data_IF_711948634633
#
_entry.id   IF_711948634633
#
_cell.length_a   1.000
_cell.length_b   1.000
_cell.length_c   1.000
_cell.angle_alpha   90.00
_cell.angle_beta   90.00
_cell.angle_gamma   90.00
#
_symmetry.space_group_name_H-M   'P 1'
#
loop_
_entity.id
_entity.type
_entity.pdbx_description
1 polymer ?
#
# COMPACT_ATOMS: atom_id res chain seq x y z
N UNK A 1 0.20 -31.68 -68.68
CA UNK A 1 -0.33 -31.96 -67.39
C UNK A 1 0.65 -32.81 -66.62
N UNK A 2 0.74 -32.25 -65.35
CA UNK A 2 1.44 -32.79 -64.16
C UNK A 2 2.96 -31.82 -63.88
N UNK A 3 2.48 -30.73 -63.61
CA UNK A 3 3.58 -30.32 -62.78
C UNK A 3 2.61 -29.55 -61.55
N UNK A 4 2.25 -30.00 -60.57
CA UNK A 4 1.39 -29.62 -59.29
C UNK A 4 2.33 -30.42 -58.41
N UNK A 5 2.45 -29.88 -57.19
CA UNK A 5 2.96 -30.40 -55.79
C UNK A 5 4.28 -30.38 -55.45
N UNK A 6 4.91 -29.03 -55.28
CA UNK A 6 5.90 -28.90 -53.79
C UNK A 6 5.73 -27.42 -53.45
N UNK A 7 4.85 -27.35 -52.33
CA UNK A 7 4.62 -26.27 -51.29
C UNK A 7 3.76 -27.01 -50.54
N UNK A 8 5.11 -27.73 -49.57
CA UNK A 8 5.00 -28.27 -48.15
C UNK A 8 5.46 -27.63 -47.42
N UNK A 9 5.72 -27.19 -46.28
CA UNK A 9 6.57 -26.77 -45.15
C UNK A 9 7.28 -24.98 -45.47
N UNK A 10 6.58 -24.36 -44.97
CA UNK A 10 7.15 -23.38 -44.16
C UNK A 10 6.11 -22.97 -42.52
N UNK A 11 7.08 -23.63 -41.49
CA UNK A 11 6.78 -24.09 -40.26
C UNK A 11 6.53 -22.69 -39.33
N UNK A 12 5.40 -23.08 -39.17
CA UNK A 12 4.80 -22.21 -37.64
C UNK A 12 5.13 -22.77 -36.75
N UNK A 13 6.32 -22.80 -36.30
CA UNK A 13 6.58 -23.06 -34.49
C UNK A 13 5.95 -21.78 -33.62
N UNK A 14 4.76 -22.28 -33.02
CA UNK A 14 4.83 -21.45 -32.21
C UNK A 14 5.14 -21.52 -30.84
N UNK A 15 6.06 -21.08 -30.29
CA UNK A 15 6.86 -21.58 -29.14
C UNK A 15 5.76 -20.51 -28.35
N UNK A 16 4.88 -21.51 -27.27
CA UNK A 16 4.57 -21.21 -26.17
C UNK A 16 5.69 -20.90 -24.86
N UNK A 17 5.66 -19.34 -24.63
CA UNK A 17 6.64 -18.78 -23.78
C UNK A 17 6.07 -19.48 -22.63
N UNK A 18 7.35 -19.41 -21.49
CA UNK A 18 6.42 -20.00 -20.34
C UNK A 18 6.36 -18.72 -19.18
N UNK A 19 5.16 -18.83 -18.56
CA UNK A 19 4.90 -17.39 -17.44
C UNK A 19 5.73 -17.58 -16.86
N UNK A 20 6.60 -16.34 -16.42
CA UNK A 20 7.82 -15.94 -15.78
C UNK A 20 6.93 -15.91 -14.51
N UNK A 21 6.75 -16.32 -13.50
CA UNK A 21 6.32 -16.88 -11.90
C UNK A 21 7.64 -15.82 -11.25
N UNK A 22 7.44 -14.58 -10.66
CA UNK A 22 8.39 -13.74 -10.30
C UNK A 22 7.91 -14.83 -8.39
N UNK A 23 8.98 -15.06 -7.92
CA UNK A 23 9.62 -15.04 -6.93
C UNK A 23 9.37 -14.27 -5.98
N UNK A 24 8.71 -14.42 -4.98
CA UNK A 24 8.84 -13.26 -3.63
C UNK A 24 9.75 -13.59 -3.01
N UNK A 25 10.80 -13.08 -2.79
CA UNK A 25 11.60 -12.89 -2.14
C UNK A 25 11.05 -11.94 -0.76
N UNK A 26 11.12 -12.89 0.58
CA UNK A 26 10.70 -12.34 1.69
C UNK A 26 11.71 -11.77 2.35
N UNK A 27 11.66 -10.21 2.27
CA UNK A 27 13.17 -9.73 3.84
C UNK A 27 12.51 -10.11 4.82
N UNK A 28 12.83 -10.59 5.60
CA UNK A 28 12.59 -10.91 7.36
C UNK A 28 13.10 -9.86 7.87
N UNK A 29 12.48 -8.44 8.17
CA UNK A 29 13.39 -7.98 9.23
C UNK A 29 13.72 -8.14 10.39
N UNK A 30 14.36 -8.38 11.19
CA UNK A 30 15.62 -8.88 12.26
C UNK A 30 15.27 -7.85 13.24
N UNK A 31 13.58 -8.29 13.86
CA UNK A 31 13.43 -7.77 15.25
C UNK A 31 15.04 -7.33 15.78
N UNK A 32 15.78 -6.28 16.70
CA UNK A 32 16.21 -5.51 17.78
C UNK A 32 15.51 -5.45 18.32
N UNK A 33 16.36 -6.14 19.76
CA UNK A 33 16.11 -5.65 21.36
C UNK A 33 15.42 -4.89 21.47
N UNK A 34 14.79 -4.17 22.46
CA UNK A 34 14.37 -3.73 23.98
C UNK A 34 15.31 -3.29 24.67
N UNK A 35 15.40 -1.97 24.99
CA UNK A 35 16.79 -1.62 26.36
C UNK A 35 15.97 -1.65 27.46
N UNK A 36 16.75 -2.95 28.24
CA UNK A 36 16.44 -2.95 29.90
C UNK A 36 16.96 -1.60 30.34
N UNK A 37 16.15 -0.98 31.24
CA UNK A 37 15.84 0.00 31.96
C UNK A 37 15.55 -0.19 33.47
N UNK A 38 17.01 -0.63 33.82
CA UNK A 38 16.69 -1.07 35.87
C UNK A 38 16.82 0.21 36.23
N UNK A 39 16.10 0.41 37.27
CA UNK A 39 15.49 1.03 38.56
C UNK A 39 14.91 1.01 39.85
N UNK A 40 15.22 0.66 40.54
CA UNK A 40 14.55 0.26 41.87
C UNK A 40 14.60 1.77 42.56
N UNK A 41 13.78 2.00 42.65
CA UNK A 41 13.55 3.54 43.58
C UNK A 41 12.12 3.20 44.67
N UNK A 42 12.63 3.17 45.62
CA UNK A 42 12.19 2.84 47.43
C UNK A 42 11.98 4.31 47.43
N UNK A 43 10.68 4.92 47.98
CA UNK A 43 9.79 5.87 48.96
C UNK A 43 9.35 5.51 49.46
N UNK A 44 9.91 5.62 50.45
CA UNK A 44 8.54 5.76 52.22
C UNK A 44 7.35 6.34 52.20
N UNK A 45 6.86 6.63 52.98
CA UNK A 45 5.40 7.16 53.18
C UNK A 45 5.26 8.21 54.34
N UNK A 46 4.65 8.54 53.93
CA UNK A 46 3.95 9.60 55.19
C UNK A 46 2.99 9.87 55.67
N UNK A 47 1.88 9.15 56.58
CA UNK A 47 0.50 9.20 57.21
C UNK A 47 0.43 10.52 57.50
N UNK A 48 -0.51 11.39 56.98
CA UNK A 48 -1.12 12.76 57.64
C UNK A 48 -2.74 12.24 58.04
N UNK A 49 -3.04 12.41 58.78
CA UNK A 49 -4.87 11.92 59.31
C UNK A 49 -4.55 13.24 59.70
N UNK A 50 -6.15 14.03 59.70
CA UNK A 50 -6.80 15.17 60.39
C UNK A 50 -8.18 15.01 60.21
N UNK A 51 -9.14 15.53 61.06
CA UNK A 51 -10.20 15.40 60.86
C UNK A 51 -11.22 16.63 60.81
N UNK A 52 -12.51 16.51 60.41
CA UNK A 52 -13.72 17.30 60.63
C UNK A 52 -13.40 18.77 59.43
N UNK A 53 -14.54 19.36 59.45
CA UNK A 53 -16.16 19.62 59.98
C UNK A 53 -17.13 19.81 58.22
N UNK A 54 -17.96 19.61 58.35
CA UNK A 54 -19.39 19.93 57.94
C UNK A 54 -19.47 21.67 57.93
N UNK A 55 -20.09 21.75 56.37
CA UNK A 55 -20.87 22.99 56.60
C UNK A 55 -21.37 22.90 55.40
N UNK A 56 -22.56 23.24 55.31
CA UNK A 56 -23.80 22.58 54.24
C UNK A 56 -23.85 24.23 53.57
N UNK A 57 -23.45 24.59 52.25
CA UNK A 57 -23.70 25.50 52.04
C UNK A 57 -23.57 25.73 50.66
N UNK A 58 -25.49 26.05 49.57
CA UNK A 58 -25.51 26.12 48.56
C UNK A 58 -24.59 26.38 47.48
N UNK A 59 -23.24 26.62 47.26
CA UNK A 59 -22.24 27.37 46.90
C UNK A 59 -22.55 26.92 45.31
N UNK A 60 -22.63 28.26 44.83
CA UNK A 60 -22.80 28.01 42.75
C UNK A 60 -21.47 27.53 42.73
N UNK A 61 -21.65 25.96 41.72
CA UNK A 61 -20.84 25.02 41.04
C UNK A 61 -19.82 26.02 40.22
N UNK A 62 -18.82 26.37 40.56
CA UNK A 62 -17.93 27.26 40.02
C UNK A 62 -16.73 25.64 39.31
N UNK A 63 -17.31 25.52 38.09
CA UNK A 63 -16.73 24.19 37.46
C UNK A 63 -15.00 24.68 37.71
N UNK A 64 -14.37 23.80 38.39
CA UNK A 64 -12.76 24.01 38.72
C UNK A 64 -12.45 23.53 36.80
N UNK A 65 -11.57 25.01 37.17
CA UNK A 65 -11.02 25.19 35.76
C UNK A 65 -9.71 24.55 35.74
N UNK A 66 -9.64 23.27 35.31
CA UNK A 66 -8.40 22.55 35.58
C UNK A 66 -7.59 23.59 34.43
N UNK A 67 -6.82 23.83 35.03
CA UNK A 67 -5.64 24.65 33.79
C UNK A 67 -4.85 23.98 33.11
N UNK A 68 -5.28 22.92 32.66
CA UNK A 68 -4.94 21.98 31.54
C UNK A 68 -3.73 23.34 30.61
N UNK A 69 -2.37 23.40 30.55
CA UNK A 69 -1.81 23.84 29.68
C UNK A 69 -2.37 23.91 28.32
N UNK A 70 -2.66 24.51 27.46
CA UNK A 70 -2.86 24.43 26.26
C UNK A 70 -2.05 24.15 25.28
N UNK A 71 -1.74 23.27 24.68
CA UNK A 71 -1.17 23.25 23.63
C UNK A 71 -1.80 23.86 22.37
N UNK A 72 -0.46 24.71 21.89
CA UNK A 72 -0.74 25.61 21.13
C UNK A 72 -0.32 24.26 19.11
N UNK A 73 -0.72 25.05 18.42
CA UNK A 73 -0.67 24.34 16.99
C UNK A 73 0.41 24.86 16.56
N UNK A 74 1.32 25.89 16.97
CA UNK A 74 2.56 26.55 16.89
C UNK A 74 3.41 25.38 17.37
N UNK A 75 3.10 24.59 18.83
CA UNK A 75 4.15 23.79 19.13
C UNK A 75 3.72 22.33 18.99
N UNK A 76 2.31 21.76 18.23
CA UNK A 76 2.21 20.77 17.29
C UNK A 76 3.38 20.90 15.94
N UNK A 77 3.00 21.68 15.13
CA UNK A 77 3.49 21.87 13.78
C UNK A 77 3.09 20.44 13.16
N UNK A 78 3.05 20.49 11.66
CA UNK A 78 2.54 19.64 10.75
C UNK A 78 3.03 18.17 10.94
N UNK A 79 2.13 17.25 11.17
CA UNK A 79 2.23 15.57 10.56
C UNK A 79 2.83 15.34 9.80
N UNK A 80 2.62 13.83 9.53
CA UNK A 80 2.99 13.19 8.30
C UNK A 80 1.45 12.97 7.58
N UNK A 81 0.21 12.85 8.39
CA UNK A 81 -0.61 13.17 7.91
C UNK A 81 -1.86 14.15 8.05
N UNK A 82 -1.33 14.83 9.26
CA UNK A 82 -2.46 15.95 10.32
C UNK A 82 -1.94 16.96 10.15
N UNK A 83 -2.50 17.96 10.10
CA UNK A 83 -2.22 19.00 10.49
C UNK A 83 -2.14 19.71 11.59
N UNK A 84 -0.94 21.10 12.12
CA UNK A 84 -0.45 21.05 13.43
C UNK A 84 -1.96 21.50 14.28
N UNK A 85 -3.18 21.67 13.72
CA UNK A 85 -4.44 22.17 14.26
C UNK A 85 -5.04 20.42 14.58
N UNK A 86 -5.20 20.12 13.62
CA UNK A 86 -6.07 18.52 14.32
C UNK A 86 -5.27 17.79 14.87
N UNK A 87 -3.78 17.58 14.96
CA UNK A 87 -2.88 16.85 15.99
C UNK A 87 -3.34 17.48 17.87
N UNK A 88 -3.56 19.02 17.56
CA UNK A 88 -3.93 19.54 18.69
C UNK A 88 -5.13 19.33 19.52
N UNK A 89 -6.22 19.44 18.40
CA UNK A 89 -7.39 19.09 19.12
C UNK A 89 -7.79 16.76 19.35
N UNK A 90 -6.89 16.14 18.70
CA UNK A 90 -6.96 15.00 18.53
C UNK A 90 -6.04 14.54 20.07
N UNK A 91 -4.93 15.42 20.33
CA UNK A 91 -5.01 15.41 21.04
C UNK A 91 -5.22 15.75 22.39
N UNK A 92 -5.62 16.82 22.49
CA UNK A 92 -6.99 17.35 23.24
C UNK A 92 -8.35 15.88 23.63
N UNK A 93 -9.21 15.68 22.83
CA UNK A 93 -9.73 14.95 22.78
C UNK A 93 -9.35 13.27 23.48
N UNK A 94 -7.91 12.47 22.99
CA UNK A 94 -7.61 11.81 24.02
C UNK A 94 -6.94 11.75 25.28
N UNK A 95 -6.87 13.20 25.19
CA UNK A 95 -6.50 13.23 27.21
C UNK A 95 -7.87 13.66 27.87
N UNK A 96 -8.88 14.01 27.21
CA UNK A 96 -10.31 14.01 27.93
C UNK A 96 -10.78 12.32 28.08
N UNK A 97 -10.79 11.72 26.84
CA UNK A 97 -10.68 9.70 27.47
C UNK A 97 -10.21 9.40 27.99
N UNK A 98 -8.82 10.03 28.41
CA UNK A 98 -8.08 9.33 29.35
C UNK A 98 -8.31 9.87 30.64
N UNK A 99 -8.92 10.78 30.54
CA UNK A 99 -9.31 11.22 32.06
C UNK A 99 -10.64 10.35 32.53
N UNK A 100 -11.60 9.79 31.43
CA UNK A 100 -12.53 9.53 31.62
C UNK A 100 -12.43 7.94 31.89
N UNK A 101 -11.71 7.05 30.85
CA UNK A 101 -11.72 5.92 31.69
C UNK A 101 -10.16 5.87 31.97
N UNK A 102 -9.18 6.29 32.13
CA UNK A 102 -7.87 6.08 32.93
C UNK A 102 -7.01 5.00 32.15
N UNK A 103 -6.96 4.87 30.44
CA UNK A 103 -6.23 4.13 29.60
C UNK A 103 -6.07 4.97 29.01
N UNK A 104 -4.25 5.15 28.53
CA UNK A 104 -3.72 5.82 27.49
C UNK A 104 -4.07 5.55 26.30
N UNK A 105 -3.96 6.79 24.92
CA UNK A 105 -4.44 6.60 24.26
C UNK A 105 -3.23 6.88 23.67
N UNK A 106 -2.85 5.79 22.32
CA UNK A 106 -1.98 6.75 21.19
C UNK A 106 -2.11 6.52 20.33
N UNK A 107 -1.73 7.45 18.94
CA UNK A 107 -1.54 6.33 17.72
C UNK A 107 -0.23 7.26 17.02
N UNK A 108 0.49 6.28 16.30
CA UNK A 108 1.76 6.52 15.63
C UNK A 108 1.80 6.25 14.16
N UNK A 109 1.95 6.86 13.23
CA UNK A 109 2.08 6.49 11.73
C UNK A 109 3.34 6.54 11.36
N UNK A 110 3.64 5.33 10.56
CA UNK A 110 5.04 5.45 9.88
C UNK A 110 4.83 5.45 8.69
N UNK A 111 5.34 6.53 8.02
CA UNK A 111 5.58 6.48 6.70
C UNK A 111 7.11 6.31 6.02
N UNK A 112 6.70 5.00 5.64
CA UNK A 112 8.17 4.52 4.56
C UNK A 112 8.10 5.22 3.27
N UNK A 113 9.05 5.59 2.70
CA UNK A 113 9.56 5.88 1.31
C UNK A 113 10.30 5.03 0.72
N UNK A 114 9.99 4.21 -0.85
CA UNK A 114 10.69 3.17 -0.89
C UNK A 114 12.37 4.19 -1.39
N UNK A 115 12.32 4.99 -1.45
CA UNK A 115 13.56 6.01 -1.74
C UNK A 115 14.53 5.87 -0.50
N UNK A 116 14.06 5.07 0.38
CA UNK A 116 14.83 4.99 1.70
C UNK A 116 14.57 6.24 3.07
N UNK A 117 13.70 7.26 2.78
CA UNK A 117 13.53 8.33 3.41
C UNK A 117 12.42 7.20 4.55
N UNK A 118 12.23 7.91 5.79
CA UNK A 118 11.01 7.16 6.83
C UNK A 118 10.81 8.59 7.14
N UNK A 119 9.55 8.48 7.66
CA UNK A 119 8.99 9.85 8.53
C UNK A 119 7.81 8.87 9.93
N UNK A 120 8.01 9.43 10.78
CA UNK A 120 7.10 9.10 11.96
C UNK A 120 6.47 9.80 12.75
N UNK A 121 5.25 9.79 13.13
CA UNK A 121 4.56 10.70 14.00
C UNK A 121 4.04 9.68 15.14
N UNK A 122 4.03 10.55 16.08
CA UNK A 122 3.28 10.01 17.12
C UNK A 122 2.15 10.93 17.84
N UNK A 123 1.70 10.30 18.63
CA UNK A 123 0.62 11.03 19.09
C UNK A 123 -0.12 10.56 20.35
N UNK A 124 -0.17 10.84 21.66
CA UNK A 124 -1.25 10.34 21.94
C UNK A 124 -1.73 11.74 23.51
N UNK A 125 -2.18 11.18 24.16
CA UNK A 125 -2.92 12.17 25.37
C UNK A 125 -1.66 13.05 26.09
N UNK A 126 -0.60 12.53 25.80
CA UNK A 126 0.28 13.69 26.53
C UNK A 126 0.93 14.76 25.75
N UNK A 127 0.24 14.71 24.49
CA UNK A 127 0.65 15.71 23.02
C UNK A 127 1.01 15.24 21.71
N UNK A 128 1.27 16.07 20.76
CA UNK A 128 1.91 15.44 19.40
C UNK A 128 3.26 15.56 19.77
N UNK A 129 3.75 14.72 19.50
CA UNK A 129 5.18 13.94 19.26
C UNK A 129 5.47 13.51 20.45
N UNK A 130 4.53 12.93 21.79
CA UNK A 130 4.95 12.55 22.55
C UNK A 130 4.08 10.92 22.72
N UNK A 131 5.12 10.04 23.26
CA UNK A 131 4.44 9.10 23.84
C UNK A 131 3.64 9.21 25.30
N UNK A 132 2.67 8.37 25.56
CA UNK A 132 2.37 8.33 27.04
C UNK A 132 3.87 7.62 27.94
N UNK A 133 3.67 8.67 29.21
CA UNK A 133 4.51 8.37 30.36
C UNK A 133 4.25 6.76 31.01
N UNK A 134 5.02 5.81 31.00
CA UNK A 134 4.71 4.66 31.61
C UNK A 134 4.35 4.72 33.28
N UNK A 135 3.22 4.31 33.29
CA UNK A 135 2.74 4.63 34.77
C UNK A 135 1.40 5.69 34.80
N UNK A 136 1.69 6.17 33.79
CA UNK A 136 0.90 7.34 34.01
C UNK A 136 -0.99 6.98 34.08
N UNK A 137 -1.22 5.70 33.15
CA UNK A 137 -2.24 5.23 32.88
C UNK A 137 -2.27 4.10 33.85
N UNK A 138 -3.62 3.81 34.75
CA UNK A 138 -3.43 2.60 35.64
C UNK A 138 -4.26 1.73 34.75
N UNK A 139 -5.08 1.77 34.43
CA UNK A 139 -5.50 0.73 33.17
C UNK A 139 -4.79 0.38 32.11
N UNK A 140 -3.12 0.86 31.45
CA UNK A 140 -2.89 0.69 30.46
C UNK A 140 -2.90 1.72 28.95
N UNK A 141 -2.37 0.94 28.24
CA UNK A 141 -2.16 1.72 26.68
C UNK A 141 -3.03 1.00 25.85
N UNK A 142 -3.62 1.62 24.91
CA UNK A 142 -4.50 1.18 23.32
C UNK A 142 -3.75 2.36 22.74
N UNK A 143 -2.93 1.20 21.69
CA UNK A 143 -2.25 1.81 20.42
C UNK A 143 -2.24 1.57 19.22
N UNK A 144 -3.16 2.68 18.19
CA UNK A 144 -3.44 2.70 17.07
C UNK A 144 -1.56 2.59 16.27
N UNK A 145 -1.70 1.88 15.37
CA UNK A 145 0.12 1.89 14.71
C UNK A 145 -0.51 1.86 13.10
N UNK A 146 -0.60 2.66 12.49
CA UNK A 146 -0.57 2.85 11.05
C UNK A 146 0.48 3.03 10.20
N UNK A 147 1.12 1.92 9.38
CA UNK A 147 2.22 2.04 8.55
C UNK A 147 1.53 2.47 6.79
N UNK A 148 2.15 3.50 6.39
CA UNK A 148 1.88 3.94 4.92
C UNK A 148 3.28 3.65 4.08
N UNK A 149 3.02 3.19 3.14
CA UNK A 149 4.39 2.78 2.12
C UNK A 149 4.31 3.42 1.18
N UNK A 150 5.05 4.35 0.46
CA UNK A 150 4.99 4.84 -0.39
C UNK A 150 5.65 4.61 -1.45
N UNK A 151 5.16 4.13 -2.51
CA UNK A 151 6.38 3.86 -4.20
C UNK A 151 6.07 5.14 -4.71
N UNK A 152 7.64 5.40 -5.18
CA UNK A 152 7.78 6.32 -6.20
C UNK A 152 7.06 6.33 -7.41
N UNK A 153 7.08 7.31 -7.97
CA UNK A 153 6.07 7.46 -9.46
C UNK A 153 6.69 6.68 -10.54
N UNK A 154 7.88 6.37 -10.08
CA UNK A 154 8.67 5.75 -11.11
C UNK A 154 8.62 3.88 -11.24
N UNK A 155 8.03 3.52 -9.93
CA UNK A 155 7.79 2.21 -9.64
C UNK A 155 6.93 1.85 -9.86
N UNK A 156 6.80 0.30 -10.47
CA UNK A 156 5.60 -0.16 -10.62
C UNK A 156 4.64 -1.19 -9.74
N UNK A 157 5.30 -0.55 -8.77
CA UNK A 157 4.64 -1.28 -7.45
C UNK A 157 3.85 -0.76 -6.66
N UNK A 158 2.36 -1.05 -5.59
CA UNK A 158 1.69 -0.55 -5.00
C UNK A 158 1.90 0.16 -4.07
N UNK A 159 0.95 1.19 -3.75
CA UNK A 159 1.30 2.10 -2.46
C UNK A 159 0.77 1.26 -1.57
N UNK A 160 1.08 0.95 -0.40
CA UNK A 160 0.25 0.32 0.65
C UNK A 160 0.53 0.46 2.15
N UNK A 161 -1.20 1.06 2.33
CA UNK A 161 -1.70 0.74 3.54
C UNK A 161 -1.66 0.24 4.69
N UNK A 162 -1.44 0.00 5.78
CA UNK A 162 -2.30 -1.18 6.86
C UNK A 162 -2.51 -0.16 8.47
N UNK A 163 -2.94 -1.07 8.85
CA UNK A 163 -2.97 -0.26 10.64
C UNK A 163 -3.46 -1.30 11.52
N UNK A 164 -3.02 -1.06 12.37
CA UNK A 164 -2.94 -2.30 13.49
C UNK A 164 -3.15 -1.36 14.97
N UNK A 165 -4.32 -2.59 15.55
CA UNK A 165 -4.57 -2.44 17.08
C UNK A 165 -3.67 -2.89 18.36
N UNK A 166 -2.95 -2.36 19.04
CA UNK A 166 -2.38 -3.15 20.16
C UNK A 166 -2.79 -2.91 21.38
N UNK A 167 -2.67 -3.35 22.56
CA UNK A 167 -3.38 -3.11 23.83
C UNK A 167 -1.88 -3.50 25.04
N UNK A 168 -1.77 -2.66 25.44
CA UNK A 168 -0.75 -3.49 26.91
C UNK A 168 -0.99 -2.93 28.07
N UNK A 169 -1.90 -3.91 29.21
CA UNK A 169 -2.76 -4.27 29.76
C UNK A 169 -4.26 -3.09 30.23
N UNK A 170 -4.83 -3.02 28.85
CA UNK A 170 -6.08 -1.84 28.61
C UNK A 170 -7.57 -3.05 28.85
N UNK A 171 -7.86 -2.85 29.70
CA UNK A 171 -9.48 -3.98 30.07
C UNK A 171 -10.31 -3.88 28.87
N UNK A 172 -10.97 -4.66 28.59
CA UNK A 172 -11.99 -4.26 27.39
C UNK A 172 -11.31 -4.42 26.40
N UNK A 173 -10.47 -4.17 26.12
CA UNK A 173 -9.83 -4.50 24.43
C UNK A 173 -10.59 -5.75 23.62
N UNK A 174 -10.60 -5.92 22.80
CA UNK A 174 -10.92 -7.41 22.10
C UNK A 174 -10.24 -7.73 20.98
N UNK A 175 -9.51 -9.08 21.52
CA UNK A 175 -8.71 -9.64 20.48
C UNK A 175 -8.67 -8.79 18.91
N UNK A 176 -10.01 -8.67 18.81
CA UNK A 176 -10.33 -8.29 16.96
C UNK A 176 -10.84 -6.95 17.18
N UNK A 177 -9.90 -5.94 18.14
CA UNK A 177 -10.14 -4.71 17.90
C UNK A 177 -9.73 -3.52 17.06
N UNK A 178 -9.05 -4.49 16.02
CA UNK A 178 -8.85 -3.61 14.14
C UNK A 178 -10.54 -3.85 13.50
N UNK A 179 -10.86 -5.19 13.45
CA UNK A 179 -12.48 -5.71 12.83
C UNK A 179 -13.62 -5.01 13.65
N UNK A 180 -13.71 -4.50 15.03
CA UNK A 180 -14.37 -3.59 15.76
C UNK A 180 -14.39 -1.99 15.38
N UNK A 181 -12.75 -1.41 15.40
CA UNK A 181 -12.23 0.11 14.94
C UNK A 181 -12.65 0.22 13.44
N UNK A 182 -12.42 -0.89 12.64
CA UNK A 182 -13.24 -0.63 11.07
C UNK A 182 -15.07 -0.76 11.07
N UNK A 183 -15.31 -1.44 11.80
CA UNK A 183 -17.09 -1.65 11.83
C UNK A 183 -17.48 -0.25 12.68
N UNK A 184 -16.94 0.52 13.50
CA UNK A 184 -16.80 1.67 14.22
C UNK A 184 -16.88 3.10 13.22
N UNK A 185 -15.68 2.68 12.64
CA UNK A 185 -15.47 3.91 11.89
C UNK A 185 -15.94 3.83 10.56
N UNK A 186 -16.20 2.73 9.92
CA UNK A 186 -16.76 2.34 8.13
C UNK A 186 -15.07 2.68 7.62
N UNK A 187 -13.95 3.00 8.24
CA UNK A 187 -12.13 2.81 7.55
C UNK A 187 -11.82 1.64 6.92
N UNK A 188 -11.60 1.60 5.67
CA UNK A 188 -10.78 0.77 5.17
C UNK A 188 -9.37 1.18 4.90
N UNK A 189 -8.12 0.35 5.09
CA UNK A 189 -7.32 0.55 4.61
C UNK A 189 -6.50 1.50 3.50
N UNK A 190 -7.50 1.07 2.44
CA UNK A 190 -7.88 1.85 0.96
C UNK A 190 -8.23 3.34 1.49
N UNK A 191 -8.58 3.86 2.50
CA UNK A 191 -9.15 4.79 2.89
C UNK A 191 -8.22 5.98 3.10
N UNK A 192 -6.93 5.38 3.65
CA UNK A 192 -5.91 5.71 3.91
C UNK A 192 -4.47 6.06 2.89
N UNK A 193 -4.79 5.66 1.64
CA UNK A 193 -4.41 6.10 0.85
C UNK A 193 -5.42 7.04 -0.45
N UNK A 194 -6.34 7.29 -0.12
CA UNK A 194 -7.43 8.71 -0.86
C UNK A 194 -7.12 9.80 -0.62
N UNK A 195 -8.06 10.25 -1.04
CA UNK A 195 -7.81 11.64 -1.31
C UNK A 195 -8.14 12.54 0.47
N UNK A 196 -8.96 11.77 0.99
CA UNK A 196 -9.36 12.31 2.83
C UNK A 196 -8.33 11.33 3.71
N UNK A 197 -7.06 11.11 3.67
CA UNK A 197 -6.28 10.02 4.29
C UNK A 197 -5.87 10.63 5.80
N UNK A 198 -5.85 11.77 5.85
CA UNK A 198 -6.50 12.99 7.42
C UNK A 198 -7.46 12.23 7.61
N UNK A 199 -8.87 12.69 7.01
CA UNK A 199 -9.74 12.21 7.95
C UNK A 199 -10.26 10.87 8.22
N UNK A 200 -9.86 9.86 7.72
CA UNK A 200 -9.72 8.74 7.58
C UNK A 200 -9.10 8.43 8.94
N UNK A 201 -7.82 8.65 8.86
CA UNK A 201 -6.71 8.91 10.39
C UNK A 201 -7.07 9.14 11.46
N UNK A 202 -7.98 10.67 11.55
CA UNK A 202 -8.81 11.37 12.59
C UNK A 202 -10.12 10.08 13.37
N UNK A 203 -10.71 9.82 12.43
CA UNK A 203 -11.89 8.86 12.48
C UNK A 203 -11.11 7.74 13.23
N UNK A 204 -10.22 7.19 12.61
CA UNK A 204 -9.28 6.07 12.91
C UNK A 204 -8.98 6.54 14.70
N UNK A 205 -8.28 7.27 14.54
CA UNK A 205 -7.62 8.02 16.27
C UNK A 205 -9.03 8.25 17.10
N UNK A 206 -10.26 8.97 17.01
CA UNK A 206 -10.69 9.17 17.48
C UNK A 206 -11.53 8.00 17.64
N UNK A 207 -11.99 7.11 17.61
CA UNK A 207 -12.46 6.11 17.82
C UNK A 207 -12.14 5.16 18.29
N UNK A 208 -10.75 5.14 19.21
CA UNK A 208 -9.72 4.35 19.68
C UNK A 208 -10.48 4.53 20.91
N UNK A 209 -10.64 5.32 21.56
CA UNK A 209 -11.43 5.26 23.39
C UNK A 209 -12.55 4.61 23.02
N UNK A 210 -13.14 3.96 22.01
CA UNK A 210 -14.86 3.29 21.67
C UNK A 210 -14.16 1.63 22.12
N UNK A 211 -13.00 1.53 21.50
CA UNK A 211 -12.81 -0.10 22.29
C UNK A 211 -12.12 -0.65 23.64
N UNK A 212 -12.21 0.49 24.56
CA UNK A 212 -12.63 0.05 25.94
C UNK A 212 -13.98 0.62 26.20
N UNK A 213 -14.27 -0.70 27.38
CA UNK A 213 -15.32 -0.74 28.13
C UNK A 213 -15.32 0.41 28.68
N UNK A 214 -16.76 1.07 28.21
CA UNK A 214 -17.26 2.06 29.31
C UNK A 214 -16.73 3.52 28.62
N UNK A 215 -15.84 3.84 27.37
CA UNK A 215 -15.79 5.08 27.21
C UNK A 215 -17.22 5.43 26.57
N UNK A 216 -17.03 7.07 26.23
CA UNK A 216 -18.30 7.55 25.62
C UNK A 216 -17.91 8.14 24.65
N UNK A 217 -18.38 8.25 23.34
CA UNK A 217 -17.69 8.14 21.92
C UNK A 217 -17.66 9.63 21.73
N UNK A 218 -15.93 10.22 21.69
CA UNK A 218 -16.19 11.42 21.87
C UNK A 218 -16.50 12.32 20.97
N UNK A 219 -17.34 13.05 20.73
CA UNK A 219 -18.17 13.80 19.54
C UNK A 219 -16.82 14.51 18.79
N UNK A 220 -16.21 14.42 17.77
CA UNK A 220 -15.30 15.10 16.87
C UNK A 220 -16.32 16.28 16.69
N UNK A 221 -15.39 17.57 16.37
CA UNK A 221 -15.81 18.33 15.70
C UNK A 221 -15.50 18.15 13.90
N UNK A 222 -16.44 19.09 13.56
CA UNK A 222 -16.27 18.73 12.10
C UNK A 222 -14.34 18.87 11.64
N UNK A 223 -14.16 18.49 10.71
CA UNK A 223 -12.13 18.94 10.69
C UNK A 223 -11.86 20.12 9.85
N UNK A 224 -11.02 20.58 10.86
CA UNK A 224 -10.20 21.87 10.06
C UNK A 224 -10.29 21.40 8.55
N UNK A 225 -9.99 22.73 7.80
CA UNK A 225 -10.01 23.02 6.81
C UNK A 225 -8.72 21.87 5.93
N UNK A 226 -8.87 20.86 4.88
CA UNK A 226 -7.87 19.74 4.63
C UNK A 226 -6.39 20.31 4.64
N UNK A 227 -5.65 19.59 5.59
CA UNK A 227 -4.30 19.81 5.91
C UNK A 227 -3.58 20.07 4.35
N UNK A 228 -2.57 21.14 4.54
CA UNK A 228 -1.95 21.99 3.45
C UNK A 228 -1.10 20.61 2.58
N UNK A 229 -0.74 20.26 1.79
CA UNK A 229 -0.91 19.03 0.81
C UNK A 229 1.10 18.96 0.44
N UNK A 230 1.56 18.81 1.22
CA UNK A 230 2.99 18.18 1.21
C UNK A 230 3.32 17.04 0.96
N UNK A 231 3.21 16.37 -0.47
CA UNK A 231 3.63 15.16 -0.85
C UNK A 231 1.86 14.12 -0.67
N UNK A 232 1.14 14.20 -1.65
CA UNK A 232 -0.12 13.21 -0.85
C UNK A 232 -0.12 12.15 -1.96
N UNK A 233 -0.21 11.06 -1.51
CA UNK A 233 -0.67 10.46 -2.19
C UNK A 233 -1.82 10.19 -3.06
N UNK A 234 -1.07 9.76 -4.16
CA UNK A 234 -1.62 10.19 -5.64
C UNK A 234 -3.03 9.34 -5.44
N UNK A 235 -3.40 9.07 -4.64
CA UNK A 235 -4.44 7.92 -5.26
C UNK A 235 -4.73 6.88 -6.41
N UNK A 236 -3.20 6.96 -6.92
CA UNK A 236 -3.12 6.57 -8.34
C UNK A 236 -2.23 5.61 -8.00
N UNK A 237 -1.96 4.36 -8.27
CA UNK A 237 -1.24 3.12 -8.55
C UNK A 237 -0.52 3.66 -9.73
N UNK A 238 0.88 3.44 -9.65
CA UNK A 238 1.69 3.68 -11.23
C UNK A 238 1.18 3.29 -12.01
N UNK A 239 0.40 4.18 -12.88
CA UNK A 239 -0.64 3.76 -13.61
C UNK A 239 -0.76 2.53 -14.08
N UNK A 240 -1.36 1.43 -14.37
CA UNK A 240 -1.39 0.11 -15.13
C UNK A 240 -1.36 0.34 -16.28
N UNK A 241 -0.30 0.91 -16.29
CA UNK A 241 -0.48 1.85 -18.40
C UNK A 241 -0.16 0.93 -19.29
N UNK A 242 0.89 -0.01 -19.07
CA UNK A 242 1.50 -1.16 -19.62
C UNK A 242 0.51 -2.12 -19.96
N UNK A 243 -0.50 -2.23 -18.77
CA UNK A 243 -1.85 -3.01 -18.67
C UNK A 243 -2.62 -2.70 -19.49
N UNK A 244 -3.86 -1.37 -18.78
CA UNK A 244 -4.46 -0.33 -19.99
C UNK A 244 -4.64 -0.59 -21.38
N UNK A 245 -3.02 -0.12 -21.57
CA UNK A 245 -2.62 0.10 -22.75
C UNK A 245 -1.89 -1.09 -23.64
N UNK A 246 -1.57 -1.98 -22.99
CA UNK A 246 -0.88 -3.33 -23.19
C UNK A 246 -1.72 -4.06 -24.74
N UNK A 247 -2.89 -4.25 -24.51
CA UNK A 247 -3.60 -4.73 -26.09
C UNK A 247 -3.48 -3.54 -26.83
N UNK A 248 -3.41 -2.02 -26.99
CA UNK A 248 -2.70 -0.91 -27.46
C UNK A 248 -1.19 -1.47 -28.02
N UNK A 249 -0.66 -1.76 -27.56
CA UNK A 249 1.48 -1.81 -27.81
C UNK A 249 1.16 -3.42 -28.61
N UNK A 250 -0.06 -4.47 -28.32
CA UNK A 250 0.18 -5.44 -28.54
C UNK A 250 -0.23 -5.45 -30.19
N UNK A 251 -1.64 -4.54 -30.69
CA UNK A 251 -2.16 -4.40 -31.72
C UNK A 251 -1.01 -3.44 -32.59
N UNK A 252 -0.50 -2.54 -32.18
CA UNK A 252 0.68 -1.82 -32.77
C UNK A 252 2.07 -2.44 -33.35
N UNK A 253 2.21 -3.38 -32.22
CA UNK A 253 3.29 -4.56 -32.79
C UNK A 253 2.94 -5.21 -33.77
N UNK A 254 2.24 -5.94 -34.05
CA UNK A 254 1.47 -7.38 -34.55
C UNK A 254 0.96 -5.78 -36.39
N UNK A 255 0.46 -5.10 -35.85
CA UNK A 255 0.72 -4.24 -37.81
C UNK A 255 1.54 -3.98 -38.08
N UNK A 256 2.91 -3.49 -37.09
CA UNK A 256 4.37 -3.38 -38.25
C UNK A 256 4.87 -4.39 -37.86
N UNK A 257 4.70 -5.75 -37.50
CA UNK A 257 5.11 -6.84 -38.47
C UNK A 257 4.81 -7.14 -39.83
N UNK A 258 3.29 -7.30 -39.85
CA UNK A 258 2.32 -7.23 -40.87
C UNK A 258 2.93 -6.20 -42.02
N UNK A 259 2.96 -4.95 -41.51
CA UNK A 259 3.78 -4.25 -42.89
C UNK A 259 4.89 -4.51 -42.86
N UNK A 260 5.85 -4.94 -42.44
CA UNK A 260 7.42 -5.07 -42.22
C UNK A 260 7.40 -6.64 -43.26
N UNK A 261 6.39 -7.29 -43.34
CA UNK A 261 6.47 -9.17 -44.04
C UNK A 261 5.87 -8.10 -45.60
N UNK A 262 4.67 -7.15 -45.58
CA UNK A 262 4.22 -6.96 -46.86
C UNK A 262 5.39 -6.07 -48.02
N UNK A 263 6.11 -5.54 -46.78
CA UNK A 263 7.35 -4.77 -47.73
C UNK A 263 8.32 -5.53 -47.98
N UNK A 264 8.46 -6.47 -47.25
CA UNK A 264 10.06 -7.13 -47.64
C UNK A 264 9.28 -8.43 -48.98
N UNK A 265 8.08 -8.78 -49.28
CA UNK A 265 7.23 -9.68 -50.50
C UNK A 265 7.30 -8.83 -51.60
N UNK A 266 6.94 -7.34 -50.91
CA UNK A 266 6.81 -6.38 -52.41
C UNK A 266 8.46 -6.12 -52.56
N UNK A 267 9.42 -6.01 -51.90
CA UNK A 267 11.06 -5.92 -52.25
C UNK A 267 11.29 -7.16 -52.80
N UNK A 268 11.13 -8.79 -52.57
CA UNK A 268 11.28 -9.78 -53.19
C UNK A 268 10.59 -10.22 -54.66
N UNK A 269 9.40 -9.73 -54.69
CA UNK A 269 8.68 -9.85 -56.01
C UNK A 269 9.67 -8.47 -56.83
N UNK A 270 9.51 -7.65 -56.52
CA UNK A 270 10.14 -6.54 -57.76
C UNK A 270 11.83 -7.15 -57.83
N UNK A 271 12.75 -7.94 -57.40
CA UNK A 271 13.59 -8.73 -57.56
C UNK A 271 13.57 -9.48 -58.60
N UNK A 272 12.35 -10.11 -58.07
CA UNK A 272 12.33 -11.84 -58.98
C UNK A 272 11.32 -10.68 -60.79
N UNK A 273 11.00 -9.95 -60.65
CA UNK A 273 10.01 -8.97 -62.74
C UNK A 273 11.40 -8.64 -63.00
N UNK A 274 12.58 -8.23 -62.17
CA UNK A 274 13.63 -7.85 -62.95
C UNK A 274 14.59 -8.80 -63.14
N UNK A 275 14.58 -10.04 -63.29
CA UNK A 275 14.95 -11.27 -63.45
C UNK A 275 15.18 -10.84 -65.57
N UNK A 276 16.45 -10.79 -65.67
CA UNK A 276 15.57 -10.50 -67.60
C UNK A 276 14.90 -12.12 -68.32
N UNK A 277 14.25 -12.11 -68.77
CA UNK A 277 13.59 -13.12 -69.75
C UNK A 277 14.70 -13.43 -70.57
N UNK A 278 15.05 -14.73 -70.32
CA UNK A 278 16.24 -15.38 -70.67
C UNK A 278 15.68 -15.16 -72.31
N UNK A 279 16.39 -14.47 -73.57
CA UNK A 279 15.65 -14.51 -74.55
C UNK A 279 15.97 -16.21 -74.94
N UNK A 280 14.41 -16.45 -75.57
CA UNK A 280 14.38 -17.78 -76.03
C UNK A 280 15.40 -18.81 -77.01
N UNK A 281 16.02 -19.68 -75.89
CA UNK A 281 17.46 -20.63 -75.97
C UNK A 281 16.10 -21.70 -77.29
N UNK A 282 16.16 -21.63 -78.62
CA UNK A 282 15.92 -22.50 -79.53
C UNK A 282 15.90 -24.07 -79.04
N UNK A 283 14.38 -24.65 -79.52
CA UNK A 283 14.22 -26.01 -79.52
C UNK A 283 15.13 -26.76 -80.44
N UNK A 284 15.81 -27.53 -79.76
CA UNK A 284 16.18 -28.89 -80.04
C UNK A 284 15.93 -30.17 -80.09
N UNK A 285 14.92 -30.94 -80.99
CA UNK A 285 14.43 -32.32 -80.83
C UNK A 285 16.02 -33.41 -81.49
N UNK A 286 15.62 -34.48 -80.62
CA UNK A 286 16.06 -35.99 -81.02
C UNK A 286 16.69 -36.41 -79.23
N UNK A 287 16.94 -37.59 -79.52
CA UNK A 287 16.47 -38.68 -79.56
C UNK A 287 16.64 -39.87 -78.26
N UNK A 288 15.54 -41.05 -78.39
CA UNK A 288 15.90 -42.12 -78.39
C UNK A 288 17.25 -42.79 -77.32
N UNK A 289 17.23 -43.65 -76.32
CA UNK A 289 17.61 -44.44 -75.28
C UNK A 289 16.98 -44.44 -74.06
N UNK A 290 15.76 -46.23 -73.88
CA UNK A 290 16.55 -47.22 -73.72
C UNK A 290 17.42 -47.72 -72.56
N UNK A 291 16.74 -48.24 -71.44
CA UNK A 291 16.83 -49.04 -70.74
C UNK A 291 16.83 -48.73 -69.05
N UNK A 292 15.36 -49.37 -68.88
CA UNK A 292 15.51 -50.92 -68.54
C UNK A 292 15.78 -50.71 -66.80
N UNK A 293 15.03 -51.58 -66.16
CA UNK A 293 14.69 -52.40 -64.95
C UNK A 293 14.95 -51.48 -63.58
N UNK A 294 14.14 -52.53 -63.05
CA UNK A 294 14.21 -51.97 -61.23
C UNK A 294 15.12 -52.88 -60.78
N UNK A 295 14.25 -53.64 -59.17
CA UNK A 295 13.47 -53.52 -58.54
C UNK A 295 13.23 -52.91 -56.95
N UNK A 296 12.50 -52.72 -56.35
CA UNK A 296 11.56 -53.00 -54.88
C UNK A 296 12.95 -53.14 -53.85
N UNK A 297 12.45 -52.30 -53.06
CA UNK A 297 12.59 -52.99 -51.44
C UNK A 297 11.53 -52.17 -50.33
N UNK A 298 10.49 -52.71 -50.21
CA UNK A 298 9.81 -52.30 -49.19
C UNK A 298 10.75 -52.91 -47.58
N UNK A 299 10.44 -51.85 -46.59
CA UNK A 299 10.91 -51.67 -45.41
C UNK A 299 9.56 -50.79 -44.55
N UNK A 300 8.21 -51.73 -43.48
CA UNK A 300 7.82 -51.23 -42.65
C UNK A 300 8.64 -50.90 -41.44
N UNK A 301 8.00 -50.87 -40.40
CA UNK A 301 8.46 -50.67 -38.67
C UNK A 301 8.39 -49.26 -38.23
N UNK A 302 8.14 -48.31 -36.98
CA UNK A 302 6.80 -48.92 -36.68
C UNK A 302 6.53 -47.73 -35.65
#
# INVERSE_FOLDING_TARGET
MRARARLAALAATLVLLPAATAGHAGAQATLSDPPEFGGSGTTTGTTSTAPSTTSTDPSTATTPTTTTPAITAAQAGDGVLLSAEDRVELATTLAEATTETGTCFVYVVSLANYSGASRQETLSNAGPDKAPTTGSCPKGIVALRVNLTYTSSSSESEDSASYSVTSSGAPGVSFDAEAELKDLTGVDEKDLLGDDDDLALRNLAAALPLLVDGATPAELAAPAAKAPNGDRLTGSPGGDWARAHGVGIAIAFAVLVLGGVLLAVGLLSRRQADRPRRPGGRRRPTSAGSGSDGPSSSTTTT
#
